data_IF_105966701524
#
_entry.id   IF_105966701524
#
_cell.length_a   1.000
_cell.length_b   1.000
_cell.length_c   1.000
_cell.angle_alpha   90.00
_cell.angle_beta   90.00
_cell.angle_gamma   90.00
#
_symmetry.space_group_name_H-M   'P 1'
#
loop_
_entity.id
_entity.type
_entity.pdbx_description
1 polymer ?
#
# COMPACT_ATOMS: atom_id res chain seq x y z
N UNK A 1 -7.27 8.90 -20.07
CA UNK A 1 -8.57 8.16 -20.48
C UNK A 1 -9.00 8.75 -19.24
N UNK A 2 -10.71 8.85 -19.56
CA UNK A 2 -11.68 9.44 -18.35
C UNK A 2 -12.91 9.08 -19.04
N UNK A 3 -13.68 9.10 -17.46
CA UNK A 3 -15.05 8.21 -17.70
C UNK A 3 -15.56 9.28 -16.68
N UNK A 4 -17.15 9.69 -17.12
CA UNK A 4 -18.30 10.29 -16.20
C UNK A 4 -18.70 9.14 -15.72
N UNK A 5 -19.29 9.03 -14.32
CA UNK A 5 -19.99 8.05 -13.64
C UNK A 5 -21.61 8.87 -13.83
N UNK A 6 -22.80 7.72 -13.86
CA UNK A 6 -24.10 8.17 -13.86
C UNK A 6 -24.47 9.16 -12.97
N UNK A 7 -23.92 8.55 -11.31
CA UNK A 7 -24.37 9.43 -9.88
C UNK A 7 -22.71 10.07 -9.62
N UNK A 8 -22.96 11.25 -9.44
CA UNK A 8 -22.11 12.12 -8.19
C UNK A 8 -22.08 11.12 -7.08
N UNK A 9 -20.64 10.67 -7.04
CA UNK A 9 -19.95 10.02 -5.97
C UNK A 9 -18.28 10.47 -5.09
N UNK A 10 -18.69 10.59 -3.49
CA UNK A 10 -17.34 10.89 -2.98
C UNK A 10 -16.94 9.41 -2.22
N UNK A 11 -17.98 8.20 -2.92
CA UNK A 11 -17.57 6.63 -2.11
C UNK A 11 -16.07 5.87 -3.05
N UNK A 12 -14.86 6.41 -1.87
CA UNK A 12 -13.52 5.61 -2.62
C UNK A 12 -13.49 4.57 -3.28
N UNK A 13 -14.52 3.40 -2.96
CA UNK A 13 -14.54 2.34 -3.52
C UNK A 13 -15.04 2.67 -4.90
N UNK A 14 -15.88 3.49 -5.16
CA UNK A 14 -16.57 4.01 -7.02
C UNK A 14 -15.65 4.39 -7.86
N UNK A 15 -14.33 5.49 -6.96
CA UNK A 15 -13.35 5.82 -7.69
C UNK A 15 -11.87 4.86 -7.82
N UNK A 16 -12.03 4.48 -6.75
CA UNK A 16 -11.15 3.33 -7.44
C UNK A 16 -11.27 2.10 -8.24
N UNK A 17 -12.48 1.40 -8.04
CA UNK A 17 -12.44 0.34 -9.14
C UNK A 17 -12.64 1.18 -10.58
N UNK A 18 -13.09 2.56 -10.41
CA UNK A 18 -13.41 3.27 -11.85
C UNK A 18 -11.49 3.42 -12.70
N UNK A 19 -11.01 4.27 -11.72
CA UNK A 19 -9.14 4.27 -11.83
C UNK A 19 -9.11 2.71 -12.49
N UNK A 20 -8.91 1.81 -11.66
CA UNK A 20 -8.15 0.90 -12.08
C UNK A 20 -8.53 0.46 -13.29
N UNK A 21 -9.89 0.39 -13.31
CA UNK A 21 -10.86 -0.24 -14.90
C UNK A 21 -10.19 0.80 -16.16
N UNK A 22 -10.30 2.05 -15.77
CA UNK A 22 -9.60 2.87 -16.79
C UNK A 22 -8.06 2.73 -17.14
N UNK A 23 -6.89 1.98 -16.23
CA UNK A 23 -5.55 1.77 -16.59
C UNK A 23 -5.22 0.51 -16.97
N UNK A 24 -5.71 -0.52 -16.28
CA UNK A 24 -5.75 -2.15 -16.63
C UNK A 24 -5.33 -2.41 -17.59
N UNK A 25 -6.17 -1.96 -18.88
CA UNK A 25 -5.66 -2.27 -20.32
C UNK A 25 -4.55 -1.62 -20.41
N UNK A 26 -4.11 -0.35 -20.01
CA UNK A 26 -2.63 0.28 -20.57
C UNK A 26 -1.55 -0.38 -20.02
N UNK A 27 -1.18 -0.57 -18.58
CA UNK A 27 -0.30 -0.85 -18.18
C UNK A 27 0.16 -2.88 -17.91
N UNK A 28 -0.47 -3.39 -18.94
CA UNK A 28 0.07 -4.17 -19.20
C UNK A 28 1.88 -4.59 -19.44
N UNK A 29 2.96 -4.84 -19.09
CA UNK A 29 3.69 -5.14 -18.98
C UNK A 29 4.81 -3.77 -19.49
N UNK A 30 4.63 -3.01 -18.78
CA UNK A 30 5.23 -1.33 -18.49
C UNK A 30 5.28 -0.99 -17.18
N UNK A 31 6.56 -0.39 -16.76
CA UNK A 31 6.73 0.32 -15.71
C UNK A 31 6.39 1.64 -15.52
N UNK A 32 5.55 2.23 -14.78
CA UNK A 32 4.69 3.36 -14.53
C UNK A 32 5.62 4.04 -13.51
N UNK A 33 5.77 5.21 -13.66
CA UNK A 33 6.60 6.03 -12.78
C UNK A 33 5.61 6.88 -12.06
N UNK A 34 4.40 7.54 -12.52
CA UNK A 34 3.43 8.03 -12.20
C UNK A 34 2.42 7.75 -12.63
N UNK A 35 1.65 7.68 -11.50
CA UNK A 35 -0.09 7.70 -12.06
C UNK A 35 -0.75 8.55 -11.02
N UNK A 36 -1.88 9.15 -11.79
CA UNK A 36 -2.52 10.39 -11.45
C UNK A 36 -3.87 10.12 -10.92
N UNK A 37 -5.04 9.97 -10.26
CA UNK A 37 -6.22 9.92 -10.80
C UNK A 37 -6.75 11.37 -10.11
N UNK A 38 -7.36 12.39 -11.06
CA UNK A 38 -8.04 13.65 -10.63
C UNK A 38 -9.77 13.53 -10.83
N UNK A 39 -10.25 13.86 -10.60
CA UNK A 39 -12.07 14.05 -10.61
C UNK A 39 -12.16 15.52 -11.18
N UNK A 40 -13.40 15.76 -11.44
CA UNK A 40 -13.83 16.76 -12.61
C UNK A 40 -15.52 16.69 -12.54
N UNK A 41 -16.30 18.09 -12.51
CA UNK A 41 -17.33 18.28 -12.14
C UNK A 41 -18.16 18.06 -10.75
N UNK A 42 -17.50 18.27 -9.91
CA UNK A 42 -17.90 18.31 -8.74
C UNK A 42 -18.90 19.31 -8.46
N UNK A 43 -20.29 18.68 -7.59
CA UNK A 43 -21.49 19.05 -7.26
C UNK A 43 -21.34 19.41 -5.72
N UNK A 44 -22.24 20.01 -5.43
CA UNK A 44 -22.85 19.96 -3.87
C UNK A 44 -23.17 18.99 -3.19
N UNK A 45 -23.27 17.92 -2.17
CA UNK A 45 -24.08 17.02 -1.58
C UNK A 45 -25.62 17.52 -1.96
N UNK A 46 -25.47 16.29 -2.97
CA UNK A 46 -27.03 16.72 -3.31
C UNK A 46 -27.83 15.17 -2.52
N UNK A 47 -29.28 15.00 -2.01
CA UNK A 47 -29.66 14.56 -1.10
C UNK A 47 -29.89 13.23 -2.01
N UNK A 48 -29.57 11.92 -1.73
CA UNK A 48 -29.62 10.26 -2.18
C UNK A 48 -31.10 9.91 -2.18
N UNK A 49 -30.95 9.14 -3.36
CA UNK A 49 -32.30 8.15 -3.18
C UNK A 49 -32.74 7.69 -1.90
N UNK A 50 -34.18 8.22 -1.90
CA UNK A 50 -35.08 8.17 -0.68
C UNK A 50 -35.11 6.18 -0.36
N UNK A 51 -34.64 5.57 -1.36
CA UNK A 51 -34.81 4.37 -1.30
C UNK A 51 -33.23 3.30 -1.32
N UNK A 52 -32.31 3.82 -1.25
CA UNK A 52 -31.07 3.19 -1.34
C UNK A 52 -30.38 2.23 0.06
N UNK A 53 -31.14 1.54 0.50
CA UNK A 53 -31.07 0.95 1.62
C UNK A 53 -29.40 0.43 1.77
N UNK A 54 -29.00 -0.13 1.20
CA UNK A 54 -27.21 -0.80 0.76
C UNK A 54 -26.04 0.75 0.55
N UNK A 55 -26.48 1.75 0.65
CA UNK A 55 -25.63 2.53 0.60
C UNK A 55 -25.38 3.61 1.76
N UNK A 56 -26.56 3.52 2.65
CA UNK A 56 -26.35 4.39 4.23
C UNK A 56 -25.42 3.76 5.01
N UNK A 57 -25.28 2.24 4.79
CA UNK A 57 -24.18 1.74 6.23
C UNK A 57 -23.03 1.67 5.39
N UNK A 58 -22.82 1.83 4.10
CA UNK A 58 -21.55 2.02 3.66
C UNK A 58 -20.81 3.34 3.78
N UNK A 59 -21.77 4.57 3.52
CA UNK A 59 -21.54 6.33 4.10
C UNK A 59 -20.92 6.33 5.22
N UNK A 60 -21.85 5.97 6.31
CA UNK A 60 -21.88 5.88 7.98
C UNK A 60 -20.31 5.57 7.90
N UNK A 61 -20.04 4.86 7.77
CA UNK A 61 -18.65 3.89 7.38
C UNK A 61 -17.40 4.72 6.97
N UNK A 62 -17.77 5.64 5.98
CA UNK A 62 -16.80 6.22 5.01
C UNK A 62 -17.02 7.52 6.42
N UNK A 63 -17.59 8.45 6.78
CA UNK A 63 -18.20 9.30 7.20
C UNK A 63 -17.34 8.88 8.82
N UNK A 64 -17.17 8.09 9.63
CA UNK A 64 -16.56 7.84 10.55
C UNK A 64 -15.33 7.47 10.47
N UNK A 65 -14.85 6.56 9.32
CA UNK A 65 -13.31 6.46 9.15
C UNK A 65 -12.75 7.77 9.05
N UNK A 66 -13.52 8.66 8.16
CA UNK A 66 -12.89 10.47 7.90
C UNK A 66 -12.78 11.35 9.02
N UNK A 67 -13.75 11.30 10.31
CA UNK A 67 -13.79 11.63 11.34
C UNK A 67 -13.19 11.67 12.25
N UNK A 68 -12.41 9.82 12.37
CA UNK A 68 -11.20 9.08 13.14
C UNK A 68 -10.10 9.96 12.18
N UNK A 69 -10.01 9.84 11.22
CA UNK A 69 -8.71 10.96 10.62
C UNK A 69 -8.26 12.00 10.75
N UNK A 70 -9.67 12.61 10.79
CA UNK A 70 -9.22 13.90 11.14
C UNK A 70 -8.90 14.23 12.50
N UNK A 71 -9.39 13.54 13.53
CA UNK A 71 -9.22 13.33 15.06
C UNK A 71 -7.58 12.94 15.54
N UNK A 72 -7.28 12.25 15.03
CA UNK A 72 -6.27 10.75 15.12
C UNK A 72 -4.70 11.13 14.36
N UNK A 73 -5.37 11.12 13.12
CA UNK A 73 -4.46 11.73 11.78
C UNK A 73 -4.46 10.85 10.75
N UNK A 74 -3.75 11.01 9.97
CA UNK A 74 -3.99 9.73 9.02
C UNK A 74 -4.10 8.59 8.64
N UNK A 75 -3.09 7.97 9.79
CA UNK A 75 -2.77 6.68 9.68
C UNK A 75 -3.61 6.10 10.48
N UNK A 76 -4.55 6.77 11.56
CA UNK A 76 -5.54 6.28 12.47
C UNK A 76 -6.07 5.17 11.98
N UNK A 77 -6.93 5.39 10.79
CA UNK A 77 -7.39 4.41 10.14
C UNK A 77 -6.50 3.35 8.55
N UNK A 78 -6.02 2.68 8.47
CA UNK A 78 -5.36 2.32 7.39
C UNK A 78 -6.10 0.65 6.95
N UNK A 79 -6.37 0.48 5.78
CA UNK A 79 -6.84 -0.56 4.95
C UNK A 79 -5.81 -1.52 5.03
N UNK A 80 -6.38 -2.81 5.81
CA UNK A 80 -5.42 -4.19 5.77
C UNK A 80 -4.43 -4.02 4.53
N UNK A 81 -5.21 -4.05 3.04
CA UNK A 81 -4.47 -4.19 2.03
C UNK A 81 -3.34 -3.47 1.67
N UNK A 82 -3.02 -1.71 2.39
CA UNK A 82 -1.88 -1.33 2.42
C UNK A 82 -0.87 -1.26 3.23
N UNK A 83 -1.24 -2.40 4.56
CA UNK A 83 -0.23 -2.68 5.42
C UNK A 83 1.24 -3.03 4.56
N UNK A 84 2.03 -2.47 5.12
CA UNK A 84 3.77 -3.07 4.44
C UNK A 84 3.64 -2.76 2.97
N UNK A 85 2.80 -2.15 2.42
CA UNK A 85 3.06 -2.00 0.94
C UNK A 85 3.53 -0.75 0.30
N UNK A 86 4.34 -0.06 1.42
CA UNK A 86 5.35 0.71 1.39
C UNK A 86 4.48 2.21 0.44
N UNK A 87 3.55 2.44 0.71
CA UNK A 87 2.54 3.47 0.32
C UNK A 87 2.84 4.54 1.39
N UNK A 88 3.07 5.22 1.02
CA UNK A 88 3.13 6.75 2.12
C UNK A 88 2.12 6.53 2.45
N UNK A 89 1.37 7.57 3.96
CA UNK A 89 0.03 7.61 4.51
C UNK A 89 -0.93 8.40 3.18
N UNK A 90 -1.73 8.23 3.25
CA UNK A 90 -2.67 8.75 2.62
C UNK A 90 -3.10 10.26 2.96
N UNK A 91 -2.86 11.46 2.53
CA UNK A 91 -3.02 12.69 2.23
C UNK A 91 -1.94 13.48 3.31
N UNK A 92 -1.23 12.73 3.88
CA UNK A 92 0.40 13.33 4.30
C UNK A 92 1.71 13.78 3.11
N UNK A 93 1.18 13.14 1.83
CA UNK A 93 1.94 13.42 0.26
C UNK A 93 1.58 14.70 -0.19
N UNK A 94 2.79 15.47 0.21
CA UNK A 94 3.07 16.69 -0.76
C UNK A 94 2.64 16.44 -2.35
N UNK A 95 1.53 16.58 -3.22
CA UNK A 95 1.37 16.52 -4.32
C UNK A 95 2.35 17.11 -5.27
N UNK A 96 3.31 17.62 -4.67
CA UNK A 96 4.91 18.48 -5.71
C UNK A 96 5.30 17.66 -5.75
N UNK A 97 5.74 16.76 -4.94
CA UNK A 97 6.77 15.44 -4.72
C UNK A 97 6.68 14.39 -5.01
N UNK A 98 7.52 13.94 -6.06
CA UNK A 98 7.10 12.94 -6.79
C UNK A 98 7.11 11.53 -5.55
N UNK A 99 6.29 10.18 -5.61
CA UNK A 99 6.70 9.24 -4.59
C UNK A 99 8.46 8.75 -4.86
N UNK A 100 8.97 8.60 -4.03
CA UNK A 100 10.16 7.54 -3.61
C UNK A 100 9.75 6.52 -4.44
N UNK A 101 10.36 6.24 -5.42
CA UNK A 101 9.87 5.43 -6.47
C UNK A 101 10.63 3.79 -6.11
N UNK A 102 11.81 3.81 -4.81
CA UNK A 102 12.23 2.73 -4.38
C UNK A 102 11.83 1.89 -3.29
N UNK A 103 10.17 2.77 -3.00
CA UNK A 103 9.29 2.43 -1.91
C UNK A 103 7.86 1.60 -2.99
N UNK A 104 7.59 2.05 -3.78
CA UNK A 104 6.06 1.14 -3.99
C UNK A 104 5.76 0.33 -4.67
N UNK A 105 5.52 -0.58 -4.78
CA UNK A 105 4.79 -1.27 -5.42
C UNK A 105 5.83 -2.82 -5.64
N UNK A 106 6.83 -2.64 -4.73
CA UNK A 106 7.93 -3.73 -4.35
C UNK A 106 6.85 -4.96 -3.62
N UNK A 107 7.15 -6.09 -4.41
CA UNK A 107 6.54 -6.86 -3.21
C UNK A 107 7.74 -7.37 -2.13
N UNK A 108 7.63 -7.22 -0.46
CA UNK A 108 8.74 -7.19 0.71
C UNK A 108 9.42 -8.37 0.45
N UNK A 109 8.83 -9.87 -0.32
CA UNK A 109 9.51 -10.66 -0.77
C UNK A 109 10.99 -10.76 -1.62
N UNK A 110 11.25 -9.82 -2.14
CA UNK A 110 11.85 -9.38 -2.95
C UNK A 110 13.71 -8.56 -2.39
N UNK A 111 13.37 -8.25 -1.08
CA UNK A 111 14.17 -7.80 0.13
C UNK A 111 14.65 -8.55 0.61
N UNK A 112 14.97 -9.93 0.69
CA UNK A 112 15.47 -10.70 1.17
C UNK A 112 17.14 -10.97 0.19
N UNK A 113 16.93 -10.59 -0.80
CA UNK A 113 18.43 -11.18 -1.66
C UNK A 113 19.50 -10.06 -1.53
N UNK A 114 19.18 -8.97 -1.09
CA UNK A 114 20.55 -7.97 -1.33
C UNK A 114 21.11 -7.23 -0.15
N UNK A 115 21.54 -8.95 0.71
CA UNK A 115 22.11 -8.71 2.11
C UNK A 115 23.36 -10.03 1.84
N UNK A 116 23.35 -10.49 1.04
CA UNK A 116 24.33 -11.48 0.47
C UNK A 116 25.52 -10.87 -0.15
N UNK A 117 26.27 -10.10 0.74
CA UNK A 117 27.23 -9.05 0.43
C UNK A 117 28.35 -8.24 0.67
N UNK A 118 28.53 -8.67 2.14
CA UNK A 118 29.17 -8.12 3.43
C UNK A 118 30.24 -9.47 4.03
N UNK A 119 31.05 -10.43 3.12
CA UNK A 119 32.06 -10.99 3.93
C UNK A 119 33.29 -10.29 3.82
N UNK A 120 33.51 -10.64 5.37
CA UNK A 120 34.84 -9.98 6.05
C UNK A 120 35.33 -10.44 5.75
N UNK A 121 36.72 -10.83 5.95
CA UNK A 121 37.48 -12.00 6.11
C UNK A 121 38.79 -11.72 7.67
N UNK A 122 38.83 -12.91 7.49
CA UNK A 122 39.97 -13.28 8.77
C UNK A 122 38.92 -12.69 10.92
N UNK A 123 39.52 -13.75 11.57
CA UNK A 123 40.32 -14.06 12.44
C UNK A 123 40.56 -15.63 13.13
N UNK A 124 41.99 -16.02 12.86
CA UNK A 124 42.54 -16.83 12.88
C UNK A 124 42.58 -17.60 14.72
N UNK A 125 43.03 -18.58 14.37
CA UNK A 125 43.60 -19.14 15.85
C UNK A 125 42.57 -19.18 17.20
N UNK A 126 42.38 -20.55 17.22
CA UNK A 126 42.49 -20.65 18.73
C UNK A 126 42.98 -22.56 19.10
N UNK A 127 44.31 -22.71 18.97
CA UNK A 127 44.80 -24.15 18.85
C UNK A 127 44.48 -24.89 20.39
N UNK A 128 44.43 -26.39 20.86
CA UNK A 128 44.43 -27.07 21.68
C UNK A 128 43.53 -27.40 21.92
N UNK A 129 43.94 -29.07 22.04
CA UNK A 129 44.60 -30.49 22.88
C UNK A 129 43.87 -31.45 22.42
N UNK A 130 44.53 -32.24 21.91
CA UNK A 130 43.73 -33.78 21.92
C UNK A 130 43.98 -34.47 23.48
N UNK A 131 42.79 -35.21 23.96
CA UNK A 131 43.07 -36.53 24.26
C UNK A 131 41.94 -37.52 24.10
N UNK A 132 42.50 -38.86 23.97
CA UNK A 132 41.72 -39.79 23.25
C UNK A 132 40.88 -39.95 24.55
N UNK A 133 39.70 -40.52 24.43
CA UNK A 133 39.52 -42.49 24.95
C UNK A 133 38.76 -42.84 24.74
N UNK A 134 38.19 -44.35 23.79
CA UNK A 134 37.95 -44.94 23.04
C UNK A 134 36.42 -45.28 24.10
N UNK A 135 35.71 -46.43 23.49
CA UNK A 135 34.80 -47.45 22.83
C UNK A 135 33.67 -47.25 22.51
N UNK A 136 33.42 -48.28 21.72
CA UNK A 136 31.70 -48.52 21.26
C UNK A 136 31.52 -49.22 22.40
N UNK A 137 29.72 -49.27 22.23
CA UNK A 137 29.12 -50.60 22.18
C UNK A 137 27.54 -50.31 22.21
N UNK A 138 26.60 -50.97 21.06
CA UNK A 138 25.20 -50.76 21.01
C UNK A 138 24.08 -50.14 21.05
#
# INVERSE_FOLDING_TARGET
RQRTLKEPTDMTDAIWRTAVSLVRPQVRGMRVRLLGVGASHLTDREQLALFGEEGGRRRRVVEASDAIRERFGARAITRARLLHSGVAAPFERDYQKAPDARRVGLRADQQRDTRAGTRAPDDAAISGEALDTEHPFD
#
